data_IF_800426666395
#
_entry.id   IF_800426666395
#
_cell.length_a   1.000
_cell.length_b   1.000
_cell.length_c   1.000
_cell.angle_alpha   90.00
_cell.angle_beta   90.00
_cell.angle_gamma   90.00
#
_symmetry.space_group_name_H-M   'P 1'
#
loop_
_entity.id
_entity.type
_entity.pdbx_description
1 polymer ?
#
# COMPACT_ATOMS: atom_id res chain seq x y z
N UNK A 1 -9.66 5.02 3.66
CA UNK A 1 -8.83 4.79 2.90
C UNK A 1 -7.48 4.55 3.67
N UNK A 2 -6.67 3.45 3.47
CA UNK A 2 -4.86 3.48 4.09
C UNK A 2 -4.70 3.61 3.01
N UNK A 3 -3.74 4.15 2.95
CA UNK A 3 -1.95 3.92 2.32
C UNK A 3 -1.11 3.51 2.11
N UNK A 4 -0.04 2.87 1.71
CA UNK A 4 1.05 2.14 2.11
C UNK A 4 2.21 3.44 2.11
N UNK A 5 2.93 4.05 2.57
CA UNK A 5 3.84 4.77 2.41
C UNK A 5 5.20 4.13 1.97
N UNK A 6 5.80 4.19 0.45
CA UNK A 6 6.73 3.36 -0.10
C UNK A 6 8.35 3.12 0.79
N UNK A 7 8.62 4.41 1.24
CA UNK A 7 9.73 4.91 1.69
C UNK A 7 9.93 4.40 3.37
N UNK A 8 8.94 4.22 3.85
CA UNK A 8 8.60 3.43 5.39
C UNK A 8 8.19 1.63 5.33
N UNK A 9 7.73 1.17 4.27
CA UNK A 9 7.55 0.20 4.04
C UNK A 9 8.96 -0.65 3.85
N UNK A 10 9.08 -1.85 4.67
CA UNK A 10 10.38 -2.53 4.73
C UNK A 10 10.20 -3.78 3.66
N UNK A 11 8.80 -4.12 3.44
CA UNK A 11 8.30 -5.10 2.53
C UNK A 11 8.51 -6.36 3.32
N UNK A 12 7.91 -6.61 4.92
CA UNK A 12 7.78 -7.44 6.04
C UNK A 12 6.40 -8.06 5.68
N UNK A 13 5.42 -7.74 5.16
CA UNK A 13 4.16 -8.39 4.64
C UNK A 13 3.37 -8.99 5.44
N UNK A 14 3.37 -8.27 6.27
CA UNK A 14 2.48 -8.38 7.70
C UNK A 14 0.93 -7.98 7.35
N UNK A 15 1.42 -6.47 6.97
CA UNK A 15 -0.25 -6.10 6.45
C UNK A 15 -1.26 -6.90 5.53
N UNK A 16 -0.54 -7.84 4.85
CA UNK A 16 -1.26 -8.40 3.29
C UNK A 16 -2.17 -9.54 4.08
N UNK A 17 -2.20 -10.45 4.95
CA UNK A 17 -2.41 -11.11 5.82
C UNK A 17 -3.80 -11.00 6.33
N UNK A 18 -3.91 -9.54 7.01
CA UNK A 18 -4.75 -8.93 7.78
C UNK A 18 -5.53 -8.19 6.68
N UNK A 19 -5.66 -7.93 5.69
CA UNK A 19 -6.75 -6.97 5.03
C UNK A 19 -7.41 -7.70 4.90
N UNK A 20 -8.75 -7.82 4.76
CA UNK A 20 -10.01 -8.42 4.91
C UNK A 20 -10.37 -8.25 3.25
N UNK A 21 -10.24 -7.09 2.44
CA UNK A 21 -10.47 -7.19 1.08
C UNK A 21 -9.27 -7.96 0.38
N UNK A 22 -8.77 -8.46 0.92
CA UNK A 22 -7.38 -8.59 -0.16
C UNK A 22 -6.64 -7.47 -0.89
N UNK A 23 -6.63 -6.05 -0.73
CA UNK A 23 -6.16 -5.08 -1.25
C UNK A 23 -4.59 -4.57 -2.04
N UNK A 24 -3.88 -5.09 -0.49
CA UNK A 24 -2.54 -5.01 -0.76
C UNK A 24 -1.62 -6.54 -1.63
N UNK A 25 -0.56 -5.31 -2.07
CA UNK A 25 0.09 -6.29 -3.29
C UNK A 25 1.56 -5.79 -2.78
N UNK A 26 2.61 -6.70 -2.80
CA UNK A 26 3.84 -6.36 -3.31
C UNK A 26 3.72 -5.34 -4.50
N UNK A 27 4.70 -5.02 -5.06
CA UNK A 27 5.09 -3.99 -6.27
C UNK A 27 5.13 -5.26 -7.49
N UNK A 28 6.02 -6.09 -7.04
CA UNK A 28 6.07 -7.16 -8.43
C UNK A 28 5.28 -8.14 -8.57
N UNK A 29 3.97 -7.90 -7.28
CA UNK A 29 2.47 -8.62 -7.60
C UNK A 29 1.50 -7.92 -7.92
N UNK A 30 1.48 -6.34 -8.10
CA UNK A 30 0.47 -5.60 -8.20
C UNK A 30 0.31 -5.77 -9.71
N UNK A 31 -1.60 -6.25 -9.78
CA UNK A 31 -2.22 -5.71 -11.02
C UNK A 31 -1.89 -4.95 -11.66
N UNK A 32 -1.86 -4.94 -13.19
CA UNK A 32 -1.84 -4.20 -13.94
C UNK A 32 -2.95 -3.08 -14.24
N UNK A 33 -4.04 -3.32 -13.93
CA UNK A 33 -4.87 -2.54 -13.78
C UNK A 33 -5.20 -1.87 -12.72
N UNK A 34 -4.70 -1.92 -11.80
CA UNK A 34 -4.46 -1.23 -10.16
C UNK A 34 -2.79 -0.50 -10.39
N UNK A 35 -1.85 -0.21 -11.15
CA UNK A 35 -0.93 0.52 -11.35
C UNK A 35 -0.94 2.06 -11.03
N UNK A 36 -1.88 2.06 -11.34
CA UNK A 36 -2.45 3.98 -11.03
C UNK A 36 -2.19 3.90 -9.19
N UNK A 37 -2.52 3.09 -8.57
CA UNK A 37 -3.05 3.15 -7.27
C UNK A 37 -1.42 3.15 -6.42
N UNK A 38 -0.40 2.73 -7.63
CA UNK A 38 0.83 2.82 -6.68
C UNK A 38 1.41 4.16 -6.64
N UNK A 39 1.30 4.97 -7.18
CA UNK A 39 1.43 6.83 -7.02
C UNK A 39 1.15 7.17 -6.41
N UNK A 40 -0.60 6.90 -6.49
CA UNK A 40 -1.76 7.22 -5.20
C UNK A 40 -0.80 6.61 -4.12
N UNK A 41 -0.77 6.14 -3.74
CA UNK A 41 0.04 5.85 -2.56
C UNK A 41 0.64 6.42 -1.88
N UNK A 42 1.80 6.45 -2.80
CA UNK A 42 3.05 7.47 -2.41
C UNK A 42 2.68 9.01 -2.30
N UNK A 43 1.52 9.10 -2.92
CA UNK A 43 1.05 10.76 -2.77
C UNK A 43 0.75 10.81 -1.48
N UNK A 44 -0.86 10.12 -1.46
CA UNK A 44 -1.61 9.92 -0.40
C UNK A 44 -0.77 9.85 1.31
N UNK A 45 -0.46 9.03 1.44
CA UNK A 45 0.54 8.38 2.51
C UNK A 45 1.49 9.55 3.27
N UNK A 46 1.67 10.66 2.43
CA UNK A 46 2.16 11.56 3.05
C UNK A 46 1.69 12.91 3.60
N UNK A 47 0.09 12.62 3.33
CA UNK A 47 -1.10 13.91 3.38
C UNK A 47 -2.50 13.33 4.41
N UNK A 48 -1.89 11.98 4.76
CA UNK A 48 -2.96 11.15 5.25
C UNK A 48 -2.31 10.87 6.68
N UNK A 49 -2.74 11.18 8.11
CA UNK A 49 -2.77 10.86 9.31
C UNK A 49 -1.96 9.33 8.97
N UNK A 50 -0.98 9.30 10.31
CA UNK A 50 0.06 7.54 10.13
C UNK A 50 -1.51 7.03 11.52
N UNK A 51 -1.93 5.81 10.49
CA UNK A 51 -2.38 4.51 12.02
C UNK A 51 -1.44 3.55 12.58
N UNK A 52 -1.49 4.05 14.15
CA UNK A 52 -0.61 3.67 15.10
C UNK A 52 -1.39 2.18 15.20
#
# INVERSE_FOLDING_TARGET
>A
MLYIHPDECIDCEACVPECPEEAIYHEDRLPADWAPFRDLNATMARQTPLVS
#
